data_IF_572993260979
#
_entry.id   IF_572993260979
#
_cell.length_a   1.000
_cell.length_b   1.000
_cell.length_c   1.000
_cell.angle_alpha   90.00
_cell.angle_beta   90.00
_cell.angle_gamma   90.00
#
_symmetry.space_group_name_H-M   'P 1'
#
loop_
_entity.id
_entity.type
_entity.pdbx_description
1 polymer ?
#
# COMPACT_ATOMS: atom_id res chain seq x y z
N UNK A 1 15.01 24.94 37.68
CA UNK A 1 13.50 24.59 37.24
C UNK A 1 13.05 23.51 37.46
N UNK A 2 12.38 23.26 38.07
CA UNK A 2 12.11 21.63 38.25
C UNK A 2 10.99 21.17 37.34
N UNK A 3 11.25 20.39 36.00
CA UNK A 3 10.10 19.78 35.02
C UNK A 3 8.79 19.11 35.46
N UNK A 4 8.53 19.09 37.10
CA UNK A 4 8.08 17.81 37.41
C UNK A 4 7.17 18.25 38.32
N UNK A 5 6.84 19.79 38.60
CA UNK A 5 5.20 19.80 38.68
C UNK A 5 4.95 20.76 37.61
N UNK A 6 5.20 21.01 36.75
CA UNK A 6 4.37 21.20 35.20
C UNK A 6 4.02 20.19 34.87
N UNK A 7 4.15 18.62 35.09
CA UNK A 7 3.37 17.42 34.82
C UNK A 7 2.31 17.27 35.84
N UNK A 8 2.17 17.65 37.05
CA UNK A 8 1.74 17.27 38.08
C UNK A 8 -0.13 17.87 38.04
N UNK A 9 0.28 19.02 37.10
CA UNK A 9 -1.47 19.98 37.38
C UNK A 9 -1.88 19.58 35.88
N UNK A 10 -1.79 18.62 35.03
CA UNK A 10 -2.41 18.53 33.95
C UNK A 10 -3.52 17.43 34.55
N UNK A 11 -4.82 17.73 34.13
CA UNK A 11 -5.97 16.66 34.61
C UNK A 11 -6.09 15.65 33.79
N UNK A 12 -5.46 14.38 34.67
CA UNK A 12 -4.95 12.73 34.00
C UNK A 12 -5.77 12.40 33.84
N UNK A 13 -7.12 12.68 33.24
CA UNK A 13 -7.90 11.68 33.06
C UNK A 13 -8.28 12.45 31.56
N UNK A 14 -7.84 13.35 31.09
CA UNK A 14 -8.24 14.30 29.44
C UNK A 14 -6.83 13.66 28.76
N UNK A 15 -6.08 13.04 29.43
CA UNK A 15 -4.38 12.65 28.50
C UNK A 15 -4.23 10.96 28.28
N UNK A 16 -4.89 9.68 28.47
CA UNK A 16 -5.02 8.57 28.31
C UNK A 16 -4.98 8.68 26.81
N UNK A 17 -5.43 9.23 26.06
CA UNK A 17 -5.46 8.82 24.42
C UNK A 17 -4.06 9.56 23.37
N UNK A 18 -3.80 10.30 24.21
CA UNK A 18 -2.68 11.07 23.46
C UNK A 18 -1.19 9.49 23.48
N UNK A 19 -0.88 8.86 24.38
CA UNK A 19 -0.06 7.66 24.15
C UNK A 19 -0.70 6.78 23.14
N UNK A 20 -1.63 6.54 22.92
CA UNK A 20 -2.47 5.75 22.21
C UNK A 20 -2.25 6.24 20.71
N UNK A 21 -2.70 7.17 20.90
CA UNK A 21 -2.44 8.15 19.08
C UNK A 21 -1.06 8.22 18.68
N UNK A 22 -0.12 8.75 19.76
CA UNK A 22 1.38 8.24 18.86
C UNK A 22 1.82 6.89 18.82
N UNK A 23 1.28 6.51 19.95
CA UNK A 23 1.60 5.12 19.30
C UNK A 23 1.16 4.37 18.06
N UNK A 24 0.08 4.63 17.62
CA UNK A 24 -0.82 4.18 16.61
C UNK A 24 0.09 5.07 15.14
N UNK A 25 -0.21 5.98 15.10
CA UNK A 25 0.93 6.90 14.23
C UNK A 25 2.18 6.42 14.28
N UNK A 26 2.93 6.39 14.82
CA UNK A 26 4.11 5.52 14.98
C UNK A 26 4.20 3.94 14.11
N UNK A 27 3.51 3.52 14.98
CA UNK A 27 3.12 2.28 14.71
C UNK A 27 2.89 2.34 12.99
N UNK A 28 2.16 2.62 12.48
CA UNK A 28 1.74 3.51 11.02
C UNK A 28 2.55 3.55 10.10
N UNK A 29 3.63 4.46 10.56
CA UNK A 29 5.00 4.73 9.95
C UNK A 29 5.67 3.83 9.87
N UNK A 30 6.34 3.13 10.67
CA UNK A 30 7.42 1.87 10.89
C UNK A 30 6.53 1.01 10.08
N UNK A 31 5.15 0.50 9.95
CA UNK A 31 4.67 -0.57 9.14
C UNK A 31 5.00 -0.10 7.49
N UNK A 32 5.05 1.30 7.01
CA UNK A 32 4.66 1.60 5.99
C UNK A 32 6.18 1.65 5.29
N UNK A 33 7.61 2.20 6.50
CA UNK A 33 8.43 1.91 6.36
C UNK A 33 8.83 0.53 5.75
N UNK A 34 8.60 -0.68 6.56
CA UNK A 34 8.97 -2.01 6.52
C UNK A 34 7.99 -2.44 5.28
N UNK A 35 7.22 -2.26 4.51
CA UNK A 35 5.91 -2.62 3.05
C UNK A 35 6.91 -1.80 2.35
N UNK A 36 7.72 -0.67 2.40
CA UNK A 36 8.35 0.22 1.06
C UNK A 36 9.81 -0.84 1.10
N UNK A 37 10.34 -1.21 2.06
CA UNK A 37 11.61 -2.28 2.02
C UNK A 37 11.54 -3.36 1.65
N UNK A 38 9.83 -4.56 1.69
CA UNK A 38 9.34 -5.58 1.43
C UNK A 38 8.97 -5.66 -0.22
N UNK A 39 8.68 -4.16 -0.49
CA UNK A 39 8.33 -4.38 -1.82
C UNK A 39 9.39 -4.07 -2.86
N UNK A 40 11.03 -3.48 -2.11
CA UNK A 40 12.27 -3.78 -2.89
C UNK A 40 12.64 -4.63 -2.96
N UNK A 41 12.61 -5.96 -1.92
CA UNK A 41 13.13 -7.30 -2.03
C UNK A 41 12.51 -7.94 -2.99
N UNK A 42 10.77 -8.06 -2.71
CA UNK A 42 10.27 -9.05 -3.40
C UNK A 42 9.98 -8.70 -5.15
N UNK A 43 10.38 -8.97 -5.98
CA UNK A 43 9.99 -9.28 -7.56
C UNK A 43 8.83 -8.98 -7.67
N UNK A 44 7.92 -7.96 -7.25
CA UNK A 44 6.38 -7.86 -7.99
C UNK A 44 6.39 -6.96 -9.02
N UNK A 45 5.36 -7.49 -10.15
CA UNK A 45 4.81 -6.55 -11.36
C UNK A 45 4.79 -5.78 -11.06
N UNK A 46 5.37 -4.59 -12.39
CA UNK A 46 5.43 -3.29 -12.24
C UNK A 46 4.15 -2.36 -12.08
N UNK A 47 2.91 -2.90 -12.03
CA UNK A 47 1.29 -3.06 -12.17
C UNK A 47 1.29 -2.60 -10.53
N UNK A 48 1.75 -3.62 -10.17
CA UNK A 48 1.42 -3.94 -8.02
C UNK A 48 2.14 -3.27 -7.58
N UNK A 49 3.59 -2.97 -8.07
CA UNK A 49 4.50 -1.90 -7.34
C UNK A 49 4.27 -0.68 -7.46
N UNK A 50 3.20 -0.08 -8.79
CA UNK A 50 2.78 1.16 -8.77
C UNK A 50 2.13 1.36 -7.75
N UNK A 51 0.77 0.56 -7.70
CA UNK A 51 -0.14 0.11 -6.72
C UNK A 51 0.38 0.65 -5.20
N UNK A 52 1.58 -0.35 -5.04
CA UNK A 52 1.66 -0.46 -3.73
C UNK A 52 2.53 0.53 -3.00
N UNK A 53 3.13 1.25 -4.31
CA UNK A 53 3.50 2.15 -3.91
C UNK A 53 3.17 3.81 -3.36
N UNK A 54 2.06 3.65 -4.30
CA UNK A 54 1.14 5.23 -4.13
C UNK A 54 0.21 4.62 -2.59
N UNK A 55 -0.19 3.17 -2.56
CA UNK A 55 -0.68 3.24 -1.20
C UNK A 55 0.01 3.29 -0.06
N UNK A 56 1.80 3.07 -0.02
CA UNK A 56 2.71 3.12 0.70
C UNK A 56 3.05 4.57 1.25
N UNK A 57 3.09 5.63 0.55
CA UNK A 57 3.36 6.93 -0.11
C UNK A 57 2.44 7.35 0.86
N UNK A 58 0.82 7.13 0.74
CA UNK A 58 -0.29 8.06 1.37
C UNK A 58 -0.30 7.35 2.18
N UNK A 59 -0.52 6.25 2.52
CA UNK A 59 -0.09 5.63 4.63
C UNK A 59 0.49 6.68 5.10
N UNK A 60 2.16 7.16 4.53
CA UNK A 60 3.11 7.54 5.48
C UNK A 60 2.71 8.99 5.55
N UNK A 61 2.06 9.85 4.16
CA UNK A 61 1.66 11.26 4.19
C UNK A 61 0.59 11.65 5.10
N UNK A 62 0.10 10.39 5.53
CA UNK A 62 -1.02 10.52 6.40
C UNK A 62 -0.50 10.30 8.06
N UNK A 63 -0.44 9.33 8.10
CA UNK A 63 0.01 9.30 9.23
C UNK A 63 1.37 9.96 9.62
N UNK A 64 2.31 10.55 8.81
CA UNK A 64 3.32 11.82 9.30
C UNK A 64 2.34 13.26 9.57
N UNK A 65 0.96 13.17 8.69
CA UNK A 65 0.38 14.60 8.85
C UNK A 65 -0.38 14.28 10.17
N UNK A 66 -0.50 12.98 10.34
CA UNK A 66 -1.45 13.09 11.81
C UNK A 66 -0.33 12.96 13.13
N UNK A 67 1.17 12.42 13.03
CA UNK A 67 1.76 12.42 13.94
C UNK A 67 2.22 14.12 14.37
N UNK A 68 2.36 14.91 13.08
CA UNK A 68 2.55 16.12 13.25
C UNK A 68 1.43 16.77 13.59
N UNK A 69 0.11 16.75 13.69
CA UNK A 69 -0.86 17.16 14.16
C UNK A 69 -0.91 17.13 15.88
N UNK A 70 -0.74 15.69 16.36
CA UNK A 70 -0.58 15.04 17.44
C UNK A 70 0.41 16.25 18.11
N UNK A 71 1.49 16.13 18.02
CA UNK A 71 2.96 16.75 18.20
C UNK A 71 2.97 17.87 18.50
N UNK A 72 2.58 19.29 17.52
CA UNK A 72 2.11 20.41 17.06
C UNK A 72 1.16 21.11 17.55
N UNK A 73 0.07 20.28 18.23
CA UNK A 73 -1.24 20.29 19.37
C UNK A 73 -1.40 21.61 18.70
N UNK A 74 -2.15 22.44 18.12
CA UNK A 74 -2.32 24.06 18.22
C UNK A 74 -3.03 24.15 19.27
N UNK A 75 -2.03 25.42 20.28
CA UNK A 75 -2.35 25.59 21.68
C UNK A 75 -3.30 26.28 22.03
N UNK A 76 -4.36 26.96 20.75
CA UNK A 76 -5.62 27.06 20.67
C UNK A 76 -6.69 26.62 20.39
N UNK A 77 -6.46 25.08 20.64
CA UNK A 77 -8.14 24.57 20.12
C UNK A 77 -8.38 23.54 21.12
N UNK A 78 -9.81 23.92 21.55
CA UNK A 78 -10.27 22.76 22.41
C UNK A 78 -10.12 21.62 22.50
N UNK A 79 -10.35 20.99 23.46
CA UNK A 79 -9.82 19.83 23.73
C UNK A 79 -10.94 18.60 23.04
N UNK A 80 -12.26 18.81 23.28
CA UNK A 80 -13.57 18.35 22.13
C UNK A 80 -13.00 18.24 20.66
N UNK A 81 -12.93 19.57 20.51
CA UNK A 81 -12.71 19.60 18.69
C UNK A 81 -11.61 18.63 18.74
N UNK A 82 -10.43 18.47 19.34
CA UNK A 82 -9.24 17.91 19.03
C UNK A 82 -9.91 16.52 18.60
N UNK A 83 -10.75 15.52 19.76
CA UNK A 83 -11.03 14.11 19.95
C UNK A 83 -11.77 14.09 18.46
N UNK A 84 -12.99 15.16 17.85
CA UNK A 84 -13.70 14.54 16.98
C UNK A 84 -12.75 15.22 15.63
N UNK A 85 -11.94 15.84 15.21
CA UNK A 85 -10.85 16.01 14.11
C UNK A 85 -9.88 14.39 14.34
N UNK A 86 -9.42 13.91 15.93
CA UNK A 86 -8.59 12.67 15.12
C UNK A 86 -9.63 11.59 14.90
N UNK A 87 -10.91 11.45 15.42
CA UNK A 87 -11.98 10.80 14.78
C UNK A 87 -12.63 10.82 13.33
N UNK A 88 -12.72 11.87 13.04
CA UNK A 88 -12.71 12.18 11.29
C UNK A 88 -12.01 11.98 10.59
N UNK A 89 -10.52 12.27 11.46
CA UNK A 89 -9.07 11.73 10.96
C UNK A 89 -8.90 10.41 10.60
N UNK A 90 -9.35 9.41 11.20
CA UNK A 90 -9.43 7.97 11.34
C UNK A 90 -10.18 7.25 10.69
N UNK A 91 -11.53 8.12 10.55
CA UNK A 91 -12.78 7.65 9.26
C UNK A 91 -12.28 7.92 7.91
N UNK A 92 -11.40 9.33 7.98
CA UNK A 92 -11.06 9.33 6.41
C UNK A 92 -10.00 8.26 5.86
N UNK A 93 -8.77 7.81 6.87
CA UNK A 93 -8.00 7.00 6.94
C UNK A 93 -8.19 5.49 6.55
N UNK A 94 -9.53 5.34 7.20
CA UNK A 94 -10.18 3.84 7.28
C UNK A 94 -10.57 3.60 5.47
N UNK A 95 -11.30 4.75 5.34
CA UNK A 95 -12.08 5.12 4.05
C UNK A 95 -10.78 5.25 2.69
N UNK A 96 -9.56 5.83 2.67
CA UNK A 96 -8.63 5.53 2.18
C UNK A 96 -8.44 4.51 1.81
N UNK A 97 -7.31 3.89 2.75
CA UNK A 97 -7.31 2.38 2.69
C UNK A 97 -8.08 1.14 2.09
N UNK A 98 -9.73 1.31 2.36
CA UNK A 98 -10.95 0.57 1.86
C UNK A 98 -10.61 0.85 0.33
N UNK A 99 -10.68 2.02 -0.06
CA UNK A 99 -10.45 2.57 -1.51
C UNK A 99 -9.63 2.15 -2.11
N UNK A 100 -8.66 2.03 -1.54
CA UNK A 100 -7.38 1.75 -2.75
C UNK A 100 -7.12 0.11 -2.50
N UNK A 101 -7.71 -0.70 -1.45
CA UNK A 101 -7.55 -1.96 -1.27
C UNK A 101 -8.08 -2.67 -2.33
N UNK A 102 -9.51 -2.14 -2.53
CA UNK A 102 -10.70 -2.10 -3.62
C UNK A 102 -9.51 -2.23 -4.97
N UNK A 103 -9.41 -0.77 -5.26
CA UNK A 103 -8.19 -0.55 -6.44
C UNK A 103 -7.38 -1.55 -6.68
N UNK A 104 -6.30 -2.12 -5.37
CA UNK A 104 -5.15 -3.06 -5.68
C UNK A 104 -6.08 -4.44 -6.05
N UNK A 105 -7.23 -5.15 -5.47
CA UNK A 105 -8.15 -6.55 -5.80
C UNK A 105 -8.15 -6.29 -7.23
N UNK A 106 -9.12 -4.74 -7.72
CA UNK A 106 -9.23 -5.27 -8.84
C UNK A 106 -8.07 -4.87 -9.71
N UNK A 107 -6.86 -4.41 -9.99
CA UNK A 107 -5.97 -5.03 -10.30
C UNK A 107 -5.08 -6.34 -10.29
N UNK A 108 -5.57 -7.05 -8.98
CA UNK A 108 -5.02 -8.21 -9.02
C UNK A 108 -5.62 -9.35 -10.12
N UNK A 109 -7.34 -8.93 -9.72
CA UNK A 109 -7.94 -9.73 -10.79
C UNK A 109 -7.59 -9.48 -12.67
N UNK A 110 -7.44 -8.74 -12.68
CA UNK A 110 -7.26 -8.21 -14.13
C UNK A 110 -5.50 -8.81 -14.61
N UNK A 111 -4.55 -8.80 -13.28
CA UNK A 111 -3.46 -9.68 -14.00
C UNK A 111 -3.77 -10.79 -13.86
N UNK A 112 -4.05 -11.79 -13.24
CA UNK A 112 -4.58 -13.26 -12.97
C UNK A 112 -5.50 -13.49 -14.45
N UNK A 113 -6.44 -13.09 -15.06
CA UNK A 113 -7.49 -13.33 -15.84
C UNK A 113 -6.41 -12.76 -17.08
N UNK A 114 -5.53 -12.09 -17.21
CA UNK A 114 -4.48 -11.70 -18.37
C UNK A 114 -3.70 -12.99 -18.22
N UNK A 115 -3.23 -13.23 -17.40
CA UNK A 115 -1.86 -14.19 -16.80
C UNK A 115 -2.63 -15.57 -17.44
N UNK A 116 -3.88 -16.23 -17.28
CA UNK A 116 -4.97 -17.02 -17.18
C UNK A 116 -5.11 -17.23 -18.94
N UNK A 117 -5.98 -16.59 -19.84
CA UNK A 117 -6.01 -15.89 -21.08
C UNK A 117 -4.04 -16.52 -21.90
N UNK A 118 -3.77 -15.69 -21.52
CA UNK A 118 -1.83 -15.88 -22.21
C UNK A 118 -1.31 -17.20 -22.10
N UNK A 119 -1.75 -17.94 -21.05
CA UNK A 119 -1.54 -19.48 -20.89
C UNK A 119 -2.65 -20.31 -21.89
N UNK A 120 -3.66 -19.75 -21.92
CA UNK A 120 -4.73 -20.58 -23.21
C UNK A 120 -4.59 -20.53 -24.49
N UNK A 121 -4.11 -19.27 -24.65
CA UNK A 121 -3.57 -18.70 -25.99
C UNK A 121 -1.77 -19.25 -26.80
N UNK A 122 -1.50 -20.09 -25.67
CA UNK A 122 -0.01 -21.06 -25.56
C UNK A 122 -0.33 -21.95 -25.84
N UNK A 123 -1.35 -23.10 -25.16
CA UNK A 123 -1.91 -24.03 -25.38
C UNK A 123 -2.53 -24.10 -26.67
N UNK A 124 -3.26 -23.32 -27.23
CA UNK A 124 -4.04 -23.02 -28.72
C UNK A 124 -2.64 -23.21 -29.25
N UNK A 125 -2.23 -22.07 -29.30
CA UNK A 125 -0.69 -21.61 -30.46
C UNK A 125 0.13 -22.94 -30.36
N UNK A 126 0.37 -23.57 -28.97
CA UNK A 126 1.44 -25.00 -29.18
C UNK A 126 0.75 -26.48 -30.30
N UNK A 127 -0.82 -26.32 -29.82
CA UNK A 127 -1.38 -27.40 -30.29
C UNK A 127 -1.88 -27.08 -31.49
N UNK A 128 -1.30 -25.67 -32.04
CA UNK A 128 -1.81 -25.51 -33.64
C UNK A 128 -0.50 -25.04 -34.62
N UNK A 129 0.70 -25.23 -33.14
CA UNK A 129 1.84 -25.31 -33.99
C UNK A 129 2.00 -26.12 -35.28
N UNK A 130 2.55 -25.79 -36.75
CA UNK A 130 3.05 -26.76 -37.80
C UNK A 130 3.85 -27.89 -37.13
N UNK A 131 4.01 -29.47 -37.05
CA UNK A 131 4.83 -29.95 -36.66
C UNK A 131 6.52 -29.49 -37.13
N UNK A 132 7.83 -29.43 -36.07
CA UNK A 132 8.71 -28.89 -36.73
C UNK A 132 9.79 -29.98 -37.29
N UNK A 133 9.26 -30.74 -37.39
CA UNK A 133 9.71 -31.85 -38.48
C UNK A 133 9.17 -31.73 -40.10
N UNK A 134 7.86 -31.07 -39.98
CA UNK A 134 7.07 -31.15 -41.32
C UNK A 134 7.73 -30.05 -41.93
N UNK A 135 7.75 -28.67 -41.04
CA UNK A 135 8.75 -27.24 -41.21
C UNK A 135 10.30 -27.54 -41.73
N UNK A 136 10.96 -28.53 -41.06
CA UNK A 136 12.12 -28.87 -41.41
C UNK A 136 12.71 -29.56 -42.75
N UNK A 137 11.52 -30.82 -42.75
CA UNK A 137 11.35 -31.69 -44.74
C UNK A 137 11.03 -30.40 -45.84
N UNK A 138 10.13 -29.10 -45.11
CA UNK A 138 10.36 -28.10 -46.54
C UNK A 138 11.31 -27.43 -46.72
N UNK A 139 12.03 -27.01 -45.80
CA UNK A 139 13.28 -26.17 -46.06
C UNK A 139 14.68 -27.08 -47.07
N UNK A 140 14.35 -28.11 -46.61
CA UNK A 140 15.38 -29.14 -47.15
C UNK A 140 15.22 -29.19 -48.68
N UNK A 141 13.66 -29.46 -48.96
CA UNK A 141 13.84 -29.34 -50.72
C UNK A 141 14.38 -28.54 -51.41
N UNK A 142 13.94 -26.77 -50.95
CA UNK A 142 14.65 -25.46 -51.51
C UNK A 142 16.04 -25.59 -51.49
N UNK A 143 16.72 -26.43 -50.85
CA UNK A 143 18.52 -25.90 -50.95
C UNK A 143 19.21 -26.92 -52.31
N UNK A 144 18.59 -27.70 -52.97
CA UNK A 144 18.45 -28.63 -54.32
C UNK A 144 18.32 -27.91 -55.90
N UNK A 145 17.66 -26.68 -55.84
CA UNK A 145 17.85 -25.93 -56.76
C UNK A 145 18.52 -25.20 -57.19
#
# INVERSE_FOLDING_TARGET
MDFSSLFALAPTESFASLPILLTFFSSTLIASMLLMIFSRLRPLRKELRTELGKLITGVFSFSMAGFLLVIFRLSETPVLSMRALYLLWGILFIAYLYHRFVAFRKTLRLITRKDANRAKEKEEAAKNAPDPYVVAQMKGKKKKR
#
